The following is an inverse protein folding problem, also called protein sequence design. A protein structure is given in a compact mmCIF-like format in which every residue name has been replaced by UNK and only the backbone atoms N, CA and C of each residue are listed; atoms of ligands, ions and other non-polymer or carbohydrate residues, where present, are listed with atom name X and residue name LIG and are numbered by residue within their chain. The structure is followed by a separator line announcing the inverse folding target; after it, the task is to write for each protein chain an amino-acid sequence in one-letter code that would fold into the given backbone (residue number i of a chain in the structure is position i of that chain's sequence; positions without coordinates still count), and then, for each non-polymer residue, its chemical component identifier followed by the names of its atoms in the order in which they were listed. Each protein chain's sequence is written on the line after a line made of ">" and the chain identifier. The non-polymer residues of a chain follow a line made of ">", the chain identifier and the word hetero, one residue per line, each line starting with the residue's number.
data_IF_966205891392
#
_entry.id   IF_966205891392
#
_cell.length_a   1.000
_cell.length_b   1.000
_cell.length_c   1.000
_cell.angle_alpha   90.00
_cell.angle_beta   90.00
_cell.angle_gamma   90.00
#
_symmetry.space_group_name_H-M   'P 1'
#
loop_
_entity.id
_entity.type
_entity.pdbx_description
1 polymer ?
#
# COMPACT_ATOMS: atom_id res chain seq x y z
N UNK A 1 3.60 8.36 4.84
CA UNK A 1 3.04 7.38 3.17
C UNK A 1 4.10 8.27 2.46
N UNK A 2 4.35 7.69 1.05
CA UNK A 2 4.92 8.56 0.09
C UNK A 2 4.23 7.66 -1.58
N UNK A 3 3.81 8.27 -2.36
CA UNK A 3 4.00 7.70 -3.51
C UNK A 3 4.68 8.72 -4.15
N UNK A 4 5.25 7.60 -5.20
CA UNK A 4 6.38 7.69 -5.99
C UNK A 4 5.99 8.72 -7.14
N UNK A 5 6.83 8.94 -8.14
CA UNK A 5 6.36 9.41 -9.75
C UNK A 5 6.13 8.13 -10.43
N UNK A 6 6.31 6.92 -10.00
CA UNK A 6 5.67 5.44 -10.67
C UNK A 6 4.48 5.74 -10.42
N UNK A 7 3.81 6.06 -9.50
CA UNK A 7 2.83 5.67 -8.97
C UNK A 7 2.81 4.32 -7.87
N UNK A 8 3.97 4.24 -7.46
CA UNK A 8 4.14 3.33 -6.41
C UNK A 8 4.22 3.95 -4.95
N UNK A 9 3.35 3.17 -4.20
CA UNK A 9 3.34 3.62 -2.69
C UNK A 9 4.08 3.31 -2.25
N UNK A 10 4.59 3.60 -1.11
CA UNK A 10 6.19 3.40 0.07
C UNK A 10 5.65 4.06 1.78
N UNK A 11 6.49 3.54 2.37
CA UNK A 11 6.91 3.89 3.59
C UNK A 11 5.43 4.85 4.39
N UNK A 12 4.47 3.78 4.44
CA UNK A 12 3.26 3.61 5.05
C UNK A 12 3.42 2.85 6.48
N UNK A 13 3.26 3.72 7.65
CA UNK A 13 3.75 2.71 9.42
C UNK A 13 2.27 4.05 10.06
N UNK A 14 1.83 3.43 10.74
CA UNK A 14 1.08 3.50 12.10
C UNK A 14 1.87 3.22 13.65
N UNK A 15 2.02 4.53 13.93
CA UNK A 15 2.34 4.31 15.28
C UNK A 15 2.09 2.68 16.27
N UNK A 16 2.17 2.48 16.88
CA UNK A 16 1.82 0.88 17.49
C UNK A 16 0.29 1.73 18.68
N UNK A 17 0.45 2.33 19.24
CA UNK A 17 -0.70 2.79 20.18
C UNK A 17 -1.63 3.61 19.37
N UNK A 18 -2.00 3.26 17.81
CA UNK A 18 -2.61 4.34 16.86
C UNK A 18 -3.10 3.40 15.99
N UNK A 19 -2.73 2.03 16.17
CA UNK A 19 -3.19 0.67 15.06
C UNK A 19 -4.65 0.42 15.60
N UNK A 20 -5.06 0.53 14.31
CA UNK A 20 -6.88 0.26 14.70
C UNK A 20 -7.74 1.29 14.58
N UNK A 21 -7.12 2.09 14.70
CA UNK A 21 -7.86 3.32 14.76
C UNK A 21 -8.67 3.96 13.38
N UNK A 22 -8.22 3.23 12.33
CA UNK A 22 -8.56 3.90 10.84
C UNK A 22 -7.13 4.85 10.46
N UNK A 23 -5.96 5.29 11.43
CA UNK A 23 -5.12 6.15 10.90
C UNK A 23 -3.96 5.82 9.46
N UNK A 24 -4.10 4.58 9.28
CA UNK A 24 -3.29 4.00 8.36
C UNK A 24 -4.43 4.05 7.09
N UNK A 25 -5.94 3.40 7.11
CA UNK A 25 -6.78 3.64 6.00
C UNK A 25 -6.91 5.31 5.46
N UNK A 26 -6.58 6.47 6.37
CA UNK A 26 -7.13 7.65 6.39
C UNK A 26 -5.14 8.06 5.54
N UNK A 27 -4.01 7.43 6.42
CA UNK A 27 -2.94 7.72 5.32
C UNK A 27 -2.98 7.39 3.45
N UNK A 28 -3.96 6.31 3.59
CA UNK A 28 -3.89 4.91 2.51
C UNK A 28 -4.79 6.76 1.58
N UNK A 29 -5.61 6.13 1.79
CA UNK A 29 -6.93 7.15 1.38
C UNK A 29 -6.56 8.50 0.50
N UNK A 30 -5.61 9.45 1.06
CA UNK A 30 -5.02 10.49 0.61
C UNK A 30 -3.89 10.13 -0.20
N UNK A 31 -3.27 9.01 -0.19
CA UNK A 31 -2.24 8.99 -1.08
C UNK A 31 -3.16 8.64 -2.59
N UNK A 32 -3.96 7.18 -2.29
CA UNK A 32 -4.72 7.12 -3.89
C UNK A 32 -5.28 8.33 -4.04
N UNK A 33 -6.00 9.10 -3.31
CA UNK A 33 -6.68 10.66 -4.11
C UNK A 33 -5.55 11.29 -4.60
N UNK A 34 -4.24 11.41 -4.25
CA UNK A 34 -2.89 12.45 -5.03
C UNK A 34 -2.78 11.37 -6.46
N UNK A 35 -3.07 9.91 -6.37
CA UNK A 35 -2.77 9.33 -7.50
C UNK A 35 -3.61 9.16 -8.96
N UNK A 36 -4.99 9.47 -7.95
CA UNK A 36 -6.11 9.67 -8.90
C UNK A 36 -5.92 11.27 -9.44
N UNK A 37 -5.74 12.20 -9.21
CA UNK A 37 -5.40 13.39 -9.23
C UNK A 37 -4.34 13.62 -10.20
N UNK A 38 -3.29 13.00 -10.09
CA UNK A 38 -2.17 12.92 -11.18
C UNK A 38 -2.96 11.47 -12.49
N UNK A 39 -3.43 11.09 -12.38
CA UNK A 39 -3.84 10.28 -13.71
C UNK A 39 -3.00 9.20 -13.43
N UNK A 40 -2.88 8.43 -12.37
CA UNK A 40 -1.89 7.34 -12.73
C UNK A 40 -2.80 6.12 -12.80
N UNK A 41 -2.55 5.07 -13.72
CA UNK A 41 -3.81 4.33 -14.61
C UNK A 41 -3.80 3.31 -13.81
N UNK A 42 -2.39 2.88 -12.86
CA UNK A 42 -2.14 1.74 -11.51
C UNK A 42 -1.41 2.30 -10.52
N UNK A 43 -1.83 2.04 -9.70
CA UNK A 43 -1.27 2.28 -7.76
C UNK A 43 -0.52 0.79 -7.44
N UNK A 44 0.64 0.53 -7.30
CA UNK A 44 1.71 -0.27 -7.13
C UNK A 44 2.26 -0.35 -4.90
N UNK A 45 2.24 -1.19 -4.49
CA UNK A 45 2.63 -1.32 -4.02
C UNK A 45 3.51 -2.57 -2.74
N UNK A 46 4.58 -2.93 -2.44
CA UNK A 46 5.14 -3.96 -2.12
C UNK A 46 4.71 -4.12 -0.72
N UNK A 47 3.52 -4.65 0.24
CA UNK A 47 3.38 -4.89 1.23
C UNK A 47 3.97 -6.20 2.02
N UNK A 48 4.46 -5.95 3.26
CA UNK A 48 4.87 -7.05 4.06
C UNK A 48 3.63 -8.04 4.04
N UNK A 49 3.92 -9.34 3.84
CA UNK A 49 2.90 -10.23 3.74
C UNK A 49 1.67 -10.36 5.01
N UNK A 50 2.54 -9.71 6.47
CA UNK A 50 1.75 -10.30 7.31
C UNK A 50 0.53 -8.62 7.14
N UNK A 51 0.34 -7.75 6.05
CA UNK A 51 -0.19 -6.37 6.18
C UNK A 51 -1.16 -6.64 4.90
N UNK A 52 -1.15 -7.86 3.85
CA UNK A 52 -1.63 -8.13 2.72
C UNK A 52 -3.42 -7.80 3.26
N UNK A 53 -3.83 -8.55 4.01
CA UNK A 53 -5.23 -8.16 4.77
C UNK A 53 -5.90 -7.00 4.89
N UNK A 54 -4.83 -6.27 5.39
CA UNK A 54 -5.09 -4.27 5.24
C UNK A 54 -5.29 -3.86 3.76
N UNK A 55 -4.42 -4.11 2.51
CA UNK A 55 -4.95 -3.89 1.49
C UNK A 55 -5.74 -4.04 0.66
N UNK A 56 -6.10 -5.56 0.87
CA UNK A 56 -6.94 -6.18 0.20
C UNK A 56 -8.55 -5.32 0.27
N UNK A 57 -8.87 -5.48 1.55
CA UNK A 57 -9.68 -4.16 2.20
C UNK A 57 -9.93 -2.77 1.23
N UNK A 58 -8.74 -2.46 0.97
CA UNK A 58 -8.72 -0.99 0.06
C UNK A 58 -8.45 -1.48 -1.08
N UNK A 59 -8.58 -2.55 -2.14
CA UNK A 59 -9.22 -2.90 -3.15
C UNK A 59 -7.47 -3.49 -4.28
N UNK A 60 -6.43 -3.50 -3.16
CA UNK A 60 -5.29 -4.11 -3.97
C UNK A 60 -5.45 -5.50 -4.30
N UNK A 61 -4.94 -5.91 -5.13
CA UNK A 61 -4.91 -7.12 -5.17
C UNK A 61 -3.20 -7.51 -5.64
N UNK A 62 -2.86 -8.40 -4.64
CA UNK A 62 -1.59 -9.31 -4.75
C UNK A 62 -1.69 -9.91 -6.60
N UNK A 63 -0.21 -9.68 -6.53
CA UNK A 63 0.37 -10.15 -7.99
C UNK A 63 1.70 -10.84 -7.90
N UNK A 64 2.00 -12.05 -8.46
CA UNK A 64 2.98 -12.45 -8.45
C UNK A 64 3.35 -13.73 -7.43
N UNK A 65 4.39 -13.78 -6.98
CA UNK A 65 4.93 -14.91 -5.75
C UNK A 65 5.38 -13.80 -4.60
N UNK A 66 5.19 -13.87 -3.58
CA UNK A 66 6.22 -13.62 -2.25
C UNK A 66 7.40 -13.43 -2.76
N UNK A 67 8.35 -12.86 -2.40
CA UNK A 67 9.65 -12.11 -2.16
C UNK A 67 10.00 -12.24 -0.97
N UNK A 68 11.48 -12.13 -0.83
CA UNK A 68 12.14 -11.45 1.17
C UNK A 68 12.86 -10.75 0.60
N UNK A 69 12.68 -9.33 1.24
CA UNK A 69 12.97 -8.36 1.21
C UNK A 69 13.95 -7.71 2.71
N UNK A 70 15.19 -7.61 3.17
CA UNK A 70 15.44 -7.53 4.17
C UNK A 70 15.63 -8.71 5.47
N UNK A 71 15.25 -10.06 4.70
CA UNK A 71 14.60 -11.11 5.75
C UNK A 71 13.00 -10.86 6.35
N UNK A 72 12.26 -10.31 5.77
CA UNK A 72 11.11 -10.44 5.86
C UNK A 72 10.20 -10.15 4.52
N UNK A 73 9.48 -11.65 4.10
CA UNK A 73 8.20 -11.76 3.40
C UNK A 73 7.42 -10.45 3.06
N UNK A 74 7.25 -9.95 1.60
CA UNK A 74 6.74 -8.86 0.99
C UNK A 74 6.13 -9.95 -0.67
N UNK A 75 5.18 -8.89 -0.76
CA UNK A 75 4.09 -9.42 -1.91
C UNK A 75 3.70 -7.96 -2.38
N UNK A 76 4.37 -8.13 -3.77
CA UNK A 76 3.69 -6.97 -4.69
C UNK A 76 2.21 -7.05 -5.08
N UNK A 77 1.16 -5.62 -4.80
CA UNK A 77 -0.06 -5.54 -4.93
C UNK A 77 -0.52 -4.33 -5.73
N UNK A 78 -1.23 -4.39 -6.54
CA UNK A 78 -1.40 -3.38 -7.47
C UNK A 78 -3.06 -2.85 -7.52
N UNK A 79 -3.32 -1.33 -7.60
CA UNK A 79 -4.93 -1.33 -7.73
C UNK A 79 -5.26 -0.05 -9.00
N UNK A 80 -6.18 -0.50 -9.24
CA UNK A 80 -6.96 0.74 -10.30
C UNK A 80 -7.25 1.55 -9.77
N UNK A 81 -6.96 3.14 -9.33
CA UNK A 81 -7.16 4.04 -8.59
C UNK A 81 -8.29 4.45 -8.70
#
# INVERSE_FOLDING_TARGET
>A
GRLLRTGTIGRVAVLADARGQGAGSAVLHALLDAARQRGEPIVRLYALVAAVPFYVRHGFAAIGEPFVEIGVPHVEMVRAP
#
